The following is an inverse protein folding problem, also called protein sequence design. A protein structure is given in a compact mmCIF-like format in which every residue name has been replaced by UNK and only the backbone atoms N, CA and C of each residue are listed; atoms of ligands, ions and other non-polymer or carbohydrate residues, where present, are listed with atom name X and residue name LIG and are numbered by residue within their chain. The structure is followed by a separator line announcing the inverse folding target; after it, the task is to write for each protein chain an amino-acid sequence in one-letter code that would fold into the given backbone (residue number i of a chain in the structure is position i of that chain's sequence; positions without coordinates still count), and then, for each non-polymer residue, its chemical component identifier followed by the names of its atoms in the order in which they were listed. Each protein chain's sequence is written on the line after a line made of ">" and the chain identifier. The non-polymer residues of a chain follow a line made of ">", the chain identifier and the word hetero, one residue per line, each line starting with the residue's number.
data_IF_146488770330
#
_entry.id   IF_146488770330
#
_cell.length_a   1.000
_cell.length_b   1.000
_cell.length_c   1.000
_cell.angle_alpha   90.00
_cell.angle_beta   90.00
_cell.angle_gamma   90.00
#
_symmetry.space_group_name_H-M   'P 1'
#
loop_
_entity.id
_entity.type
_entity.pdbx_description
1 polymer ?
#
# COMPACT_ATOMS: atom_id res chain seq x y z
N UNK A 1 -27.49 26.00 13.58
CA UNK A 1 -27.65 24.74 13.97
C UNK A 1 -26.38 24.35 13.91
N UNK A 2 -26.35 23.35 15.57
CA UNK A 2 -25.29 22.83 15.75
C UNK A 2 -25.75 21.29 15.60
N UNK A 3 -25.24 20.51 14.67
CA UNK A 3 -25.32 19.04 14.73
C UNK A 3 -24.03 18.18 15.55
N UNK A 4 -25.14 17.99 16.91
CA UNK A 4 -23.71 17.32 17.75
C UNK A 4 -23.86 16.03 17.39
N UNK A 5 -22.53 15.47 16.80
CA UNK A 5 -22.43 14.37 16.13
C UNK A 5 -21.73 13.21 16.86
N UNK A 6 -22.88 12.32 17.83
CA UNK A 6 -22.35 11.39 18.82
C UNK A 6 -21.86 10.53 17.95
N UNK A 7 -20.09 10.50 17.82
CA UNK A 7 -19.59 9.58 17.35
C UNK A 7 -19.69 8.06 18.23
N UNK A 8 -20.43 6.84 18.03
CA UNK A 8 -20.33 6.05 19.32
C UNK A 8 -19.08 5.43 19.26
N UNK A 9 -18.70 5.47 20.75
CA UNK A 9 -17.24 5.19 21.34
C UNK A 9 -16.97 3.77 20.79
N UNK A 10 -16.33 3.34 19.66
CA UNK A 10 -15.39 2.24 19.47
C UNK A 10 -14.40 2.00 20.87
N UNK A 11 -14.51 1.05 21.37
CA UNK A 11 -13.83 0.37 22.29
C UNK A 11 -12.88 -0.16 21.59
N UNK A 12 -11.32 -0.09 21.81
CA UNK A 12 -10.61 -0.33 21.20
C UNK A 12 -10.02 -1.80 21.57
N UNK A 13 -10.71 -2.81 20.52
CA UNK A 13 -10.34 -4.26 20.68
C UNK A 13 -9.34 -4.71 21.20
N UNK A 14 -7.72 -3.93 21.32
CA UNK A 14 -6.64 -4.36 21.21
C UNK A 14 -5.80 -3.07 21.80
N UNK A 15 -4.88 -3.57 22.89
CA UNK A 15 -4.25 -2.89 23.75
C UNK A 15 -3.32 -1.88 23.07
N UNK A 16 -2.61 -0.92 23.32
CA UNK A 16 -1.58 -0.01 22.45
C UNK A 16 -0.35 -0.56 23.00
N UNK A 17 0.22 -1.37 24.22
CA UNK A 17 1.16 -2.73 24.04
C UNK A 17 1.27 -3.76 22.71
N UNK A 18 0.27 -4.01 22.57
CA UNK A 18 0.14 -5.13 21.39
C UNK A 18 0.21 -4.04 20.01
N UNK A 19 -0.12 -3.24 19.60
CA UNK A 19 -0.27 -2.79 18.70
C UNK A 19 1.18 -2.06 18.21
N UNK A 20 1.93 -1.61 19.21
CA UNK A 20 3.51 -1.56 19.03
C UNK A 20 4.17 -2.76 18.74
N UNK A 21 3.95 -3.49 19.75
CA UNK A 21 4.61 -4.64 19.84
C UNK A 21 4.20 -5.60 17.81
N UNK A 22 2.93 -5.55 17.24
CA UNK A 22 2.88 -6.57 16.48
C UNK A 22 3.18 -5.45 14.96
N UNK A 23 3.51 -4.32 15.51
CA UNK A 23 4.19 -3.27 14.11
C UNK A 23 5.36 -3.63 14.28
N UNK A 24 6.39 -3.81 14.85
CA UNK A 24 7.41 -3.70 15.05
C UNK A 24 7.80 -5.25 14.59
N UNK A 25 7.03 -5.99 15.12
CA UNK A 25 7.33 -7.42 14.44
C UNK A 25 6.91 -7.73 12.69
N UNK A 26 6.08 -6.67 12.11
CA UNK A 26 5.59 -7.26 10.55
C UNK A 26 6.53 -5.98 10.42
N UNK A 27 6.93 -4.82 10.79
CA UNK A 27 8.13 -3.69 10.31
C UNK A 27 9.41 -4.65 9.95
N UNK A 28 9.84 -5.43 11.15
CA UNK A 28 10.97 -6.36 10.68
C UNK A 28 10.76 -7.59 9.75
N UNK A 29 9.78 -8.22 9.88
CA UNK A 29 9.62 -9.52 8.77
C UNK A 29 9.45 -8.95 6.96
N UNK A 30 8.44 -7.77 6.80
CA UNK A 30 8.71 -6.81 6.04
C UNK A 30 10.21 -6.07 5.08
N UNK A 31 11.05 -5.63 6.49
CA UNK A 31 12.54 -4.98 5.69
C UNK A 31 12.74 -6.60 5.48
N UNK A 32 13.01 -7.43 6.73
CA UNK A 32 14.04 -8.75 6.06
C UNK A 32 13.55 -9.24 4.67
N UNK A 33 12.51 -9.10 4.35
CA UNK A 33 12.03 -9.64 3.29
C UNK A 33 12.08 -8.77 2.09
N UNK A 34 12.13 -7.25 2.34
CA UNK A 34 12.44 -6.54 1.00
C UNK A 34 13.98 -6.39 0.73
N UNK A 35 14.64 -6.40 2.02
CA UNK A 35 16.41 -7.14 1.66
C UNK A 35 16.65 -8.47 0.92
N UNK A 36 16.22 -9.47 1.39
CA UNK A 36 15.90 -10.48 0.64
C UNK A 36 15.73 -10.74 -0.59
N UNK A 37 14.02 -10.10 -0.73
CA UNK A 37 13.67 -10.48 -2.41
C UNK A 37 14.45 -9.29 -3.41
N UNK A 38 15.02 -7.95 -2.78
CA UNK A 38 15.85 -7.28 -3.35
C UNK A 38 17.34 -7.90 -4.20
N UNK A 39 18.28 -8.25 -2.50
CA UNK A 39 19.03 -8.56 -2.34
C UNK A 39 19.50 -10.07 -3.80
N UNK A 40 18.29 -10.71 -3.88
CA UNK A 40 17.86 -12.01 -4.79
C UNK A 40 17.91 -12.09 -5.88
N UNK A 41 17.07 -10.49 -6.30
CA UNK A 41 16.85 -10.16 -8.32
C UNK A 41 18.08 -9.71 -8.50
N UNK A 42 18.86 -8.60 -7.94
CA UNK A 42 20.40 -7.44 -7.71
C UNK A 42 21.60 -9.37 -8.27
N UNK A 43 21.22 -10.00 -7.49
CA UNK A 43 22.24 -11.55 -7.24
C UNK A 43 21.57 -12.27 -9.23
N UNK A 44 20.21 -11.73 -9.31
CA UNK A 44 19.68 -13.01 -10.25
C UNK A 44 20.50 -11.98 -11.70
N UNK A 45 19.94 -11.08 -11.81
CA UNK A 45 20.70 -9.62 -12.67
C UNK A 45 22.69 -9.83 -12.80
N UNK A 46 23.18 -10.10 -11.14
CA UNK A 46 24.82 -10.19 -11.48
C UNK A 46 24.94 -11.66 -12.90
N UNK A 47 24.15 -12.75 -11.97
CA UNK A 47 24.34 -13.98 -12.86
C UNK A 47 23.80 -13.89 -14.70
N UNK A 48 22.77 -13.19 -14.78
CA UNK A 48 22.46 -12.90 -16.37
C UNK A 48 23.78 -12.42 -17.09
N UNK A 49 24.50 -10.83 -16.54
CA UNK A 49 25.42 -10.70 -17.03
C UNK A 49 26.77 -9.93 -15.82
N UNK A 50 27.40 -11.23 -15.69
CA UNK A 50 28.53 -11.36 -14.82
C UNK A 50 29.59 -9.93 -15.08
N UNK A 51 30.38 -10.07 -16.31
CA UNK A 51 31.00 -9.16 -17.08
C UNK A 51 30.83 -7.82 -16.97
N UNK A 52 29.69 -7.48 -17.38
CA UNK A 52 29.45 -6.69 -17.40
C UNK A 52 28.40 -5.62 -16.38
N UNK A 53 28.20 -6.34 -15.11
CA UNK A 53 27.72 -6.55 -14.49
C UNK A 53 28.93 -5.73 -13.28
N UNK A 54 29.87 -6.37 -13.29
CA UNK A 54 31.47 -6.07 -12.73
C UNK A 54 31.54 -5.04 -13.41
N UNK A 55 31.93 -4.66 -14.24
CA UNK A 55 32.26 -2.97 -14.94
C UNK A 55 31.43 -2.16 -14.70
N UNK A 56 30.01 -2.88 -14.27
CA UNK A 56 29.14 -1.16 -13.64
C UNK A 56 28.94 -1.24 -12.05
N UNK A 57 29.93 -1.78 -11.23
CA UNK A 57 30.31 -1.64 -10.11
C UNK A 57 31.56 -0.98 -9.78
N UNK A 58 32.22 -2.00 -10.10
CA UNK A 58 34.07 -1.40 -10.33
C UNK A 58 34.03 -0.30 -11.27
N UNK A 59 34.43 0.90 -10.90
CA UNK A 59 34.66 2.72 -11.45
C UNK A 59 36.14 1.82 -12.86
N UNK A 60 35.57 2.19 -13.76
CA UNK A 60 36.73 2.67 -14.86
C UNK A 60 37.70 3.81 -14.50
N UNK A 61 38.70 3.73 -14.70
CA UNK A 61 39.69 5.32 -14.55
C UNK A 61 39.33 6.06 -15.56
N UNK A 62 38.19 6.30 -16.26
CA UNK A 62 38.01 7.44 -17.32
C UNK A 62 36.24 7.56 -16.73
N UNK A 63 35.63 6.78 -15.96
CA UNK A 63 34.43 7.73 -15.46
C UNK A 63 34.42 7.34 -13.90
N UNK A 64 33.97 8.12 -13.27
CA UNK A 64 34.42 8.71 -11.82
C UNK A 64 33.79 7.52 -10.52
N UNK A 65 32.46 7.29 -11.53
CA UNK A 65 31.37 6.64 -11.09
C UNK A 65 30.93 5.46 -11.94
N UNK A 66 30.27 4.27 -11.77
CA UNK A 66 30.06 3.16 -12.56
C UNK A 66 28.37 3.63 -13.16
N UNK A 67 27.87 3.31 -13.89
CA UNK A 67 26.51 3.28 -14.04
C UNK A 67 25.47 2.37 -13.23
N UNK A 68 25.45 1.63 -12.57
CA UNK A 68 25.09 0.78 -11.68
C UNK A 68 25.28 1.38 -10.20
N UNK A 69 26.40 1.85 -10.00
CA UNK A 69 26.64 3.02 -8.29
C UNK A 69 25.55 4.16 -8.45
N UNK A 70 25.98 4.45 -9.68
CA UNK A 70 24.79 5.79 -10.08
C UNK A 70 23.05 5.43 -9.66
N UNK A 71 22.82 4.15 -10.43
CA UNK A 71 21.34 3.67 -10.72
C UNK A 71 21.13 3.43 -9.15
N UNK A 72 21.66 2.74 -8.18
CA UNK A 72 21.88 2.64 -6.72
C UNK A 72 21.66 3.60 -6.03
N UNK A 73 22.74 4.99 -6.22
CA UNK A 73 22.22 5.63 -5.53
C UNK A 73 21.22 6.84 -5.64
N UNK A 74 20.99 6.71 -7.12
CA UNK A 74 19.63 7.39 -7.96
C UNK A 74 18.20 6.58 -7.01
N UNK A 75 18.33 5.40 -7.07
CA UNK A 75 17.23 4.89 -6.56
C UNK A 75 17.09 4.46 -4.48
N UNK A 76 18.52 5.10 -4.27
CA UNK A 76 18.29 5.23 -3.19
C UNK A 76 18.09 6.52 -2.46
N UNK A 77 18.45 7.76 -3.13
CA UNK A 77 18.08 8.87 -2.72
C UNK A 77 16.37 8.95 -3.65
N UNK A 78 16.14 8.48 -4.61
CA UNK A 78 14.71 8.44 -5.08
C UNK A 78 13.33 7.76 -4.31
N UNK A 79 13.75 6.84 -3.19
CA UNK A 79 13.21 6.22 -2.48
C UNK A 79 13.17 6.74 -1.55
N UNK A 80 13.89 7.50 -0.65
CA UNK A 80 14.25 8.41 0.38
C UNK A 80 12.84 9.46 0.09
N UNK A 81 13.17 10.24 -1.55
CA UNK A 81 12.13 11.34 -1.74
C UNK A 81 10.95 10.82 -1.83
N UNK A 82 10.46 10.12 -2.23
CA UNK A 82 8.97 9.39 -2.15
C UNK A 82 8.19 8.88 -1.00
N UNK A 83 9.04 8.35 0.29
CA UNK A 83 8.86 8.75 1.28
C UNK A 83 8.54 10.18 2.21
N UNK A 84 9.68 10.52 2.21
CA UNK A 84 9.36 11.73 2.53
C UNK A 84 8.58 12.28 1.94
N UNK A 85 8.61 12.99 0.54
CA UNK A 85 7.40 13.65 0.16
C UNK A 85 5.77 13.40 0.02
N UNK A 86 5.80 11.73 -0.04
CA UNK A 86 4.41 11.23 0.41
C UNK A 86 4.12 11.56 1.55
N UNK A 87 5.12 11.38 3.12
CA UNK A 87 4.74 11.56 4.28
C UNK A 87 4.76 13.42 4.64
N UNK A 88 5.03 14.73 3.74
CA UNK A 88 5.01 15.84 4.05
C UNK A 88 3.69 16.11 3.00
N UNK A 89 3.12 15.05 2.01
CA UNK A 89 1.99 15.69 1.23
C UNK A 89 0.64 14.72 1.91
N UNK A 90 0.80 14.02 2.18
CA UNK A 90 -0.31 13.29 3.68
C UNK A 90 -0.60 14.19 4.64
N UNK A 91 0.86 14.63 5.44
CA UNK A 91 0.67 15.78 6.60
C UNK A 91 0.02 16.89 6.07
N UNK A 92 0.38 17.42 4.96
CA UNK A 92 -0.32 19.07 4.43
C UNK A 92 -1.97 18.63 4.64
N UNK A 93 -2.25 17.73 3.71
CA UNK A 93 -3.93 17.57 3.57
C UNK A 93 -4.25 16.90 4.73
N UNK A 94 -3.65 16.37 6.01
CA UNK A 94 -4.10 16.30 7.45
C UNK A 94 -4.55 17.60 8.29
N UNK A 95 -3.43 18.26 8.14
CA UNK A 95 -2.83 19.33 8.43
C UNK A 95 -4.09 20.22 7.78
N UNK A 96 -4.59 20.99 6.85
CA UNK A 96 -4.93 21.68 5.76
C UNK A 96 -6.47 20.93 6.12
N UNK A 97 -7.08 19.73 6.96
CA UNK A 97 -7.89 19.45 6.60
C UNK A 97 -8.86 19.90 7.98
N UNK A 98 -8.00 20.23 9.13
CA UNK A 98 -8.27 20.88 10.28
C UNK A 98 -9.26 19.67 11.63
N UNK A 99 -9.27 18.14 10.86
CA UNK A 99 -9.45 17.31 11.50
C UNK A 99 -8.61 17.05 12.55
N UNK A 100 -8.81 17.06 14.18
CA UNK A 100 -8.29 16.48 15.01
C UNK A 100 -7.99 15.19 15.20
N UNK A 101 -8.70 14.36 14.34
CA UNK A 101 -8.52 13.14 14.26
C UNK A 101 -8.31 12.57 13.03
N UNK A 102 -8.22 11.28 13.05
CA UNK A 102 -8.00 10.32 11.70
C UNK A 102 -9.98 9.58 11.42
N UNK A 103 -10.41 9.61 12.34
CA UNK A 103 -12.09 9.26 12.31
C UNK A 103 -12.50 10.49 11.64
N UNK A 104 -12.35 11.76 12.22
CA UNK A 104 -13.18 12.76 11.60
C UNK A 104 -12.68 13.49 10.28
N UNK A 105 -11.63 13.08 10.09
CA UNK A 105 -11.31 13.03 8.64
C UNK A 105 -11.63 12.42 7.45
N UNK A 106 -12.04 11.32 7.87
CA UNK A 106 -12.90 10.16 7.08
C UNK A 106 -14.13 10.45 6.87
N UNK A 107 -14.66 10.85 8.35
CA UNK A 107 -16.18 11.42 8.40
C UNK A 107 -16.32 12.79 7.55
N UNK A 108 -15.59 13.33 7.73
CA UNK A 108 -15.65 14.93 6.74
C UNK A 108 -15.83 14.69 5.13
N UNK A 109 -14.49 13.49 5.06
CA UNK A 109 -14.19 13.36 3.38
C UNK A 109 -14.96 12.46 2.81
N UNK A 110 -15.84 11.76 3.91
CA UNK A 110 -16.97 10.68 3.39
C UNK A 110 -18.13 11.55 3.33
N UNK A 111 -18.02 12.54 3.59
CA UNK A 111 -19.49 13.36 3.64
C UNK A 111 -19.73 14.19 2.27
N UNK A 112 -18.37 14.38 2.04
CA UNK A 112 -18.21 15.71 0.72
C UNK A 112 -18.49 14.56 -0.86
N UNK A 113 -18.09 13.69 -0.35
CA UNK A 113 -18.13 12.64 -1.31
C UNK A 113 -19.30 12.04 -1.66
N UNK A 114 -20.15 12.06 -2.89
CA UNK A 114 -21.60 11.90 -3.36
C UNK A 114 -22.26 10.15 -2.38
N UNK A 115 -22.86 10.02 -1.50
CA UNK A 115 -22.76 8.96 -1.26
C UNK A 115 -23.72 8.07 -1.99
N UNK A 116 -22.84 6.68 -2.24
CA UNK A 116 -23.13 5.64 -3.03
C UNK A 116 -24.12 5.14 -2.96
N UNK A 117 -25.35 5.02 -3.23
CA UNK A 117 -27.06 4.46 -2.75
C UNK A 117 -26.27 3.04 -2.69
N UNK A 118 -26.43 2.79 -1.06
CA UNK A 118 -26.64 1.35 -1.04
C UNK A 118 -27.28 0.42 -1.61
N UNK A 119 -26.90 -0.24 -2.68
CA UNK A 119 -28.07 -1.49 -3.40
C UNK A 119 -28.73 -2.04 -2.06
N UNK A 120 -29.86 -1.72 -2.38
CA UNK A 120 -31.39 -2.05 -1.41
C UNK A 120 -32.20 -2.22 -2.39
N UNK A 121 -32.57 -3.53 -2.95
CA UNK A 121 -32.55 -4.79 -2.57
C UNK A 121 -31.34 -5.11 -3.79
N UNK A 122 -30.05 -5.83 -2.83
CA UNK A 122 -28.82 -6.15 -3.55
C UNK A 122 -28.88 -7.08 -4.25
N UNK A 123 -28.86 -6.58 -5.24
CA UNK A 123 -28.40 -6.95 -6.90
C UNK A 123 -27.21 -8.52 -7.24
N UNK A 124 -26.66 -8.70 -5.75
CA UNK A 124 -25.64 -9.70 -6.05
C UNK A 124 -25.25 -10.35 -4.59
N UNK A 125 -25.15 -11.88 -4.37
CA UNK A 125 -24.72 -12.46 -3.29
C UNK A 125 -23.56 -12.02 -3.25
N UNK A 126 -23.00 -11.95 -1.97
CA UNK A 126 -21.97 -11.38 -1.60
C UNK A 126 -21.20 -12.51 -0.77
N UNK A 127 -21.95 -13.76 0.20
CA UNK A 127 -21.49 -14.53 0.79
C UNK A 127 -21.44 -15.77 0.10
N UNK A 128 -20.02 -15.44 -0.92
CA UNK A 128 -20.09 -17.00 -1.07
C UNK A 128 -19.03 -18.18 0.01
N UNK A 129 -19.58 -19.44 -0.26
CA UNK A 129 -18.98 -20.56 0.66
C UNK A 129 -17.54 -20.73 -0.17
N UNK A 130 -17.12 -20.13 -1.39
CA UNK A 130 -16.12 -20.68 -1.43
C UNK A 130 -15.89 -19.86 -2.94
N UNK A 131 -14.43 -20.57 -3.73
CA UNK A 131 -14.60 -19.90 -5.25
C UNK A 131 -15.39 -21.37 -6.01
N UNK A 132 -15.76 -22.07 -5.82
CA UNK A 132 -16.90 -23.04 -6.37
C UNK A 132 -18.46 -22.28 -6.39
N UNK A 133 -18.72 -22.02 -5.49
CA UNK A 133 -20.13 -21.11 -5.09
C UNK A 133 -20.03 -19.82 -5.98
N UNK A 134 -18.96 -19.04 -5.97
CA UNK A 134 -18.84 -18.12 -6.71
C UNK A 134 -18.71 -18.10 -8.28
N UNK A 135 -18.00 -19.30 -8.97
CA UNK A 135 -18.15 -19.75 -10.47
C UNK A 135 -19.23 -20.08 -11.01
N UNK A 136 -19.86 -20.91 -9.76
CA UNK A 136 -21.50 -21.13 -10.14
C UNK A 136 -22.39 -19.80 -10.31
N UNK A 137 -22.25 -19.12 -9.56
CA UNK A 137 -23.63 -18.06 -9.30
C UNK A 137 -23.25 -17.32 -10.91
N UNK A 138 -21.68 -16.74 -11.14
CA UNK A 138 -21.01 -16.45 -12.37
C UNK A 138 -22.08 -16.99 -13.62
N UNK A 139 -21.73 -18.57 -13.41
CA UNK A 139 -22.08 -19.70 -14.71
C UNK A 139 -23.70 -18.94 -14.87
N UNK A 140 -24.31 -19.40 -13.96
CA UNK A 140 -25.99 -18.90 -13.56
C UNK A 140 -26.18 -17.75 -14.27
N UNK A 141 -25.36 -16.07 -13.92
CA UNK A 141 -26.02 -15.12 -14.27
C UNK A 141 -25.59 -15.00 -15.80
N UNK A 142 -24.50 -15.57 -16.49
CA UNK A 142 -24.35 -15.59 -18.05
C UNK A 142 -25.80 -16.54 -18.74
N UNK A 143 -25.97 -17.62 -18.01
CA UNK A 143 -26.76 -18.45 -19.13
C UNK A 143 -28.41 -17.63 -19.13
N UNK A 144 -28.62 -16.41 -18.27
CA UNK A 144 -30.25 -16.19 -18.27
C UNK A 144 -30.28 -14.64 -19.05
N UNK A 145 -28.49 -14.22 -19.18
CA UNK A 145 -28.92 -13.18 -20.01
C UNK A 145 -28.71 -13.31 -21.41
N UNK A 146 -28.29 -14.34 -21.80
CA UNK A 146 -28.20 -14.96 -23.13
C UNK A 146 -29.30 -15.76 -24.09
N UNK A 147 -30.73 -15.42 -22.93
CA UNK A 147 -31.91 -15.85 -23.50
C UNK A 147 -32.64 -14.60 -23.82
#
# INVERSE_FOLDING_TARGET
>A
MEQNVNIAETKPRYSPEFKMKAGIFLAGVSGVSALIGFGATLAAAKRQDPKYFGQGMVGSRQMGETGAGLALRALGWGTLYAFTGCGILFYSIWKLSGAQNFEEFRYKVGSILPKIPRNNPPQGRTEFSGLNDLLDYLQHQKSVKDE
#
